data_IF_514076396521
#
_entry.id   IF_514076396521
#
_cell.length_a   1.000
_cell.length_b   1.000
_cell.length_c   1.000
_cell.angle_alpha   90.00
_cell.angle_beta   90.00
_cell.angle_gamma   90.00
#
_symmetry.space_group_name_H-M   'P 1'
#
loop_
_entity.id
_entity.type
_entity.pdbx_description
1 polymer ?
#
# COMPACT_ATOMS: atom_id res chain seq x y z
N UNK A 1 2.10 17.20 4.40
CA UNK A 1 1.52 17.32 5.33
C UNK A 1 0.26 17.54 6.12
N UNK A 2 0.38 18.81 5.58
CA UNK A 2 -1.12 19.85 5.86
C UNK A 2 -2.40 19.36 5.46
N UNK A 3 -2.50 18.91 4.19
CA UNK A 3 -2.99 18.54 3.59
C UNK A 3 -3.41 16.78 3.91
N UNK A 4 -2.81 16.03 4.39
CA UNK A 4 -2.67 14.59 4.62
C UNK A 4 -3.29 15.15 6.15
N UNK A 5 -3.21 15.52 7.28
CA UNK A 5 -4.05 16.13 8.13
C UNK A 5 -5.61 16.58 8.09
N UNK A 6 -5.92 17.57 6.79
CA UNK A 6 -6.54 18.11 6.79
C UNK A 6 -7.62 16.73 5.70
N UNK A 7 -7.09 15.46 5.28
CA UNK A 7 -7.82 14.99 4.54
C UNK A 7 -8.22 14.02 5.34
N UNK A 8 -7.39 13.36 6.51
CA UNK A 8 -7.48 12.92 7.41
C UNK A 8 -9.07 12.93 8.56
N UNK A 9 -9.17 14.33 8.62
CA UNK A 9 -9.77 15.16 9.17
C UNK A 9 -11.51 14.98 8.75
N UNK A 10 -11.45 15.67 7.42
CA UNK A 10 -12.68 15.49 6.64
C UNK A 10 -13.50 14.06 6.22
N UNK A 11 -12.28 13.27 5.86
CA UNK A 11 -12.61 11.96 5.49
C UNK A 11 -13.03 11.14 6.49
N UNK A 12 -12.87 11.21 7.56
CA UNK A 12 -13.33 10.66 8.91
C UNK A 12 -14.80 11.50 9.15
N UNK A 13 -14.97 12.66 8.96
CA UNK A 13 -16.03 13.26 9.44
C UNK A 13 -17.19 12.85 8.12
N UNK A 14 -16.84 12.52 6.84
CA UNK A 14 -17.58 12.04 5.81
C UNK A 14 -17.69 10.71 5.69
N UNK A 15 -17.00 9.88 6.45
CA UNK A 15 -16.89 8.43 7.12
C UNK A 15 -18.63 8.18 7.35
N UNK A 16 -17.83 8.88 8.66
CA UNK A 16 -19.00 8.87 10.11
C UNK A 16 -20.40 9.03 9.53
N UNK A 17 -20.22 10.30 8.62
CA UNK A 17 -21.39 10.76 8.18
C UNK A 17 -22.82 9.91 7.37
N UNK A 18 -21.87 9.12 6.50
CA UNK A 18 -22.37 8.06 5.65
C UNK A 18 -22.72 7.05 6.30
N UNK A 19 -21.76 6.30 7.31
CA UNK A 19 -22.01 5.59 8.29
C UNK A 19 -23.45 5.96 8.93
N UNK A 20 -23.58 6.81 9.79
CA UNK A 20 -25.07 7.09 10.85
C UNK A 20 -26.08 7.08 9.39
N UNK A 21 -25.95 7.39 7.84
CA UNK A 21 -27.16 6.83 7.07
C UNK A 21 -27.13 5.56 6.45
N UNK A 22 -26.23 4.95 6.31
CA UNK A 22 -26.33 3.22 6.55
C UNK A 22 -26.99 2.78 7.50
N UNK A 23 -26.56 2.73 8.58
CA UNK A 23 -26.91 1.95 9.68
C UNK A 23 -28.63 2.42 9.94
N UNK A 24 -29.23 3.63 9.72
CA UNK A 24 -30.40 3.59 9.84
C UNK A 24 -31.68 3.15 8.17
N UNK A 25 -30.46 3.47 7.20
CA UNK A 25 -31.23 2.69 5.87
C UNK A 25 -30.82 1.59 5.18
N UNK A 26 -29.95 0.98 6.04
CA UNK A 26 -29.11 -0.35 5.13
C UNK A 26 -29.17 -0.34 4.07
N UNK A 27 -29.07 0.76 3.14
CA UNK A 27 -28.81 0.88 1.48
C UNK A 27 -27.33 1.64 1.11
N UNK A 28 -27.43 1.26 0.07
CA UNK A 28 -25.75 1.45 -0.34
C UNK A 28 -25.79 2.29 -1.88
N UNK A 29 -26.97 1.94 -2.53
CA UNK A 29 -27.10 2.47 -3.73
C UNK A 29 -27.37 4.29 -3.12
N UNK A 30 -26.91 5.06 -3.81
CA UNK A 30 -26.93 6.37 -3.74
C UNK A 30 -28.03 6.93 -4.43
N UNK A 31 -28.69 6.15 -5.90
CA UNK A 31 -29.43 6.81 -6.28
C UNK A 31 -30.82 5.99 -5.74
N UNK A 32 -30.56 5.44 -5.04
CA UNK A 32 -32.24 4.96 -3.81
C UNK A 32 -32.00 5.59 -2.55
N UNK A 33 -30.94 6.51 -2.25
CA UNK A 33 -31.42 7.72 -0.94
C UNK A 33 -31.92 9.11 -1.63
N UNK A 34 -32.13 9.88 -0.33
CA UNK A 34 -32.31 11.23 -0.91
C UNK A 34 -33.84 11.80 0.11
N UNK A 35 -33.93 13.12 0.39
CA UNK A 35 -34.63 13.75 1.22
C UNK A 35 -34.12 13.94 2.80
N UNK A 36 -33.23 13.12 2.95
CA UNK A 36 -32.75 12.87 4.28
C UNK A 36 -32.53 14.15 5.49
N UNK A 37 -32.67 15.18 4.58
CA UNK A 37 -32.54 16.46 5.32
C UNK A 37 -32.97 16.72 6.73
N UNK A 38 -34.51 16.43 6.24
CA UNK A 38 -35.44 16.49 7.48
C UNK A 38 -35.05 15.23 8.79
N UNK A 39 -35.07 14.50 8.20
CA UNK A 39 -34.54 13.13 8.98
C UNK A 39 -33.39 13.40 9.45
N UNK A 40 -32.39 13.93 9.30
CA UNK A 40 -30.79 13.39 10.19
C UNK A 40 -30.35 15.06 9.64
N UNK A 41 -31.30 16.08 9.96
CA UNK A 41 -30.41 17.44 9.95
C UNK A 41 -29.14 17.70 10.91
N UNK A 42 -28.87 17.38 12.04
CA UNK A 42 -27.60 17.21 12.74
C UNK A 42 -26.31 17.17 11.84
N UNK A 43 -27.00 15.60 11.48
CA UNK A 43 -26.51 14.54 11.02
C UNK A 43 -25.65 15.49 9.05
N UNK A 44 -26.50 16.37 8.62
CA UNK A 44 -27.10 16.24 7.01
C UNK A 44 -25.47 18.10 7.54
N UNK A 45 -26.24 18.72 8.34
CA UNK A 45 -24.80 20.58 8.55
C UNK A 45 -23.73 19.45 8.95
N UNK A 46 -23.56 18.64 9.40
CA UNK A 46 -22.05 18.29 9.86
C UNK A 46 -21.67 17.72 8.66
N UNK A 47 -22.02 16.62 7.86
CA UNK A 47 -21.71 16.40 6.59
C UNK A 47 -21.32 17.61 5.59
N UNK A 48 -21.96 18.11 5.33
CA UNK A 48 -22.34 20.12 4.41
C UNK A 48 -20.90 20.52 4.86
N UNK A 49 -20.40 20.37 6.11
CA UNK A 49 -18.80 21.45 6.48
C UNK A 49 -17.79 20.22 6.03
N UNK A 50 -18.38 19.04 5.70
CA UNK A 50 -17.35 17.81 5.86
C UNK A 50 -16.80 17.73 4.39
N UNK A 51 -17.95 18.25 3.59
CA UNK A 51 -18.38 18.29 2.21
C UNK A 51 -17.36 19.64 1.60
N UNK A 52 -17.69 20.86 2.38
CA UNK A 52 -16.89 21.73 1.89
C UNK A 52 -15.62 22.04 2.19
N UNK A 53 -14.76 20.94 3.51
CA UNK A 53 -14.47 21.27 3.67
C UNK A 53 -12.94 20.02 2.60
N UNK A 54 -13.77 19.21 2.02
CA UNK A 54 -13.01 18.41 1.11
C UNK A 54 -12.99 19.12 -0.27
N UNK A 55 -14.24 19.83 -0.75
CA UNK A 55 -14.24 20.86 -1.75
C UNK A 55 -12.77 21.90 -1.49
N UNK A 56 -12.96 22.66 -0.47
CA UNK A 56 -11.86 23.18 -0.05
C UNK A 56 -12.66 24.87 -0.31
N UNK A 57 -13.89 24.72 0.55
CA UNK A 57 -15.22 26.46 0.37
C UNK A 57 -13.97 27.23 1.40
N UNK A 58 -14.04 28.31 1.00
CA UNK A 58 -13.55 29.49 2.23
C UNK A 58 -13.76 29.45 3.61
N UNK A 59 -12.98 29.45 4.01
CA UNK A 59 -12.64 29.50 6.06
C UNK A 59 -13.15 28.15 6.35
N UNK A 60 -12.94 27.01 5.55
CA UNK A 60 -12.59 25.71 5.40
C UNK A 60 -11.65 25.17 5.92
N UNK A 61 -10.54 24.13 6.64
CA UNK A 61 -9.09 23.20 6.51
C UNK A 61 -8.62 22.98 5.30
N UNK A 62 -9.90 22.79 4.28
CA UNK A 62 -8.85 22.52 2.69
C UNK A 62 -9.16 23.69 2.12
N UNK A 63 -9.47 24.69 2.35
CA UNK A 63 -9.04 25.74 1.48
C UNK A 63 -7.70 25.96 2.04
N UNK A 64 -7.41 26.27 3.09
CA UNK A 64 -6.24 26.36 3.80
C UNK A 64 -5.00 25.45 3.13
N UNK A 65 -5.66 24.24 2.84
CA UNK A 65 -4.22 23.22 2.59
C UNK A 65 -4.44 23.12 1.10
N UNK A 66 -5.34 23.25 0.55
CA UNK A 66 -5.24 23.24 -1.51
C UNK A 66 -4.43 24.60 -1.72
N UNK A 67 -4.57 25.47 -0.86
CA UNK A 67 -4.05 26.88 -1.17
C UNK A 67 -2.63 26.98 -1.19
N UNK A 68 -2.39 26.00 0.07
CA UNK A 68 -0.48 25.78 0.20
C UNK A 68 -0.17 24.68 -1.34
N UNK A 69 -0.72 24.09 -1.60
CA UNK A 69 -0.55 23.02 -2.77
C UNK A 69 -0.51 23.43 -4.11
N UNK A 70 -1.35 24.64 -4.56
CA UNK A 70 -1.34 25.00 -5.24
C UNK A 70 -0.11 26.17 -5.19
N UNK A 71 -0.21 27.35 -4.60
CA UNK A 71 0.88 28.23 -4.41
C UNK A 71 2.44 27.19 -4.52
N UNK A 72 2.20 25.73 -3.80
CA UNK A 72 3.84 25.13 -4.39
C UNK A 72 4.00 24.83 -5.93
N UNK A 73 2.68 24.41 -5.98
CA UNK A 73 2.78 24.05 -7.58
C UNK A 73 3.00 25.58 -8.71
N UNK A 74 2.23 26.09 -8.40
CA UNK A 74 2.74 27.68 -9.03
C UNK A 74 4.01 28.36 -8.94
N UNK A 75 4.28 28.42 -8.01
CA UNK A 75 6.00 28.41 -7.90
C UNK A 75 6.57 27.54 -8.86
N UNK A 76 6.41 26.09 -8.88
CA UNK A 76 7.55 25.08 -9.27
C UNK A 76 7.13 25.50 -10.55
N UNK A 77 5.64 26.00 -11.19
CA UNK A 77 5.63 26.02 -12.94
C UNK A 77 6.27 27.51 -12.88
N UNK A 78 6.99 28.38 -12.14
CA UNK A 78 7.51 29.69 -12.62
C UNK A 78 9.28 29.16 -12.31
N UNK A 79 9.39 27.89 -12.10
CA UNK A 79 11.48 27.55 -12.39
C UNK A 79 11.55 27.32 -14.04
N UNK A 80 10.50 27.90 -14.86
CA UNK A 80 10.61 27.46 -16.44
C UNK A 80 10.66 26.27 -16.96
N UNK A 81 10.20 24.72 -16.35
CA UNK A 81 9.55 23.58 -16.58
C UNK A 81 8.31 23.73 -17.10
N UNK A 82 8.27 23.01 -18.55
CA UNK A 82 6.99 22.98 -19.41
C UNK A 82 5.72 22.59 -18.78
N UNK A 83 6.67 21.20 -18.48
CA UNK A 83 5.56 20.21 -17.98
C UNK A 83 4.96 20.45 -16.67
N UNK A 84 5.60 21.79 -15.81
CA UNK A 84 4.73 21.50 -14.58
C UNK A 84 3.77 22.57 -14.66
N UNK A 85 3.42 23.55 -15.95
CA UNK A 85 2.37 24.29 -16.33
C UNK A 85 0.67 23.28 -16.14
N UNK A 86 1.17 21.61 -16.93
CA UNK A 86 0.41 21.02 -17.13
C UNK A 86 -0.39 20.26 -15.65
N UNK A 87 1.20 20.20 -14.73
CA UNK A 87 0.15 19.85 -13.38
C UNK A 87 -0.24 20.74 -12.68
N UNK A 88 -0.29 22.05 -12.88
CA UNK A 88 -1.54 23.25 -12.06
C UNK A 88 -2.51 22.72 -13.09
N UNK A 89 -2.53 22.97 -14.04
CA UNK A 89 -4.05 22.87 -14.42
C UNK A 89 -4.98 21.70 -14.35
N UNK A 90 -3.95 20.42 -14.44
CA UNK A 90 -4.65 18.88 -14.05
C UNK A 90 -4.84 19.25 -12.18
N UNK A 91 -4.43 20.20 -11.40
CA UNK A 91 -4.73 20.05 -10.19
C UNK A 91 -6.28 20.76 -9.90
N UNK A 92 -5.68 21.63 -10.87
CA UNK A 92 -7.59 22.45 -10.57
C UNK A 92 -8.47 21.98 -11.72
N UNK A 93 -8.26 20.81 -12.41
CA UNK A 93 -9.20 19.87 -12.86
C UNK A 93 -9.89 18.91 -11.76
N UNK A 94 -8.75 18.32 -11.61
CA UNK A 94 -8.93 17.67 -10.14
C UNK A 94 -9.46 18.05 -9.21
N UNK A 95 -9.43 19.45 -9.09
CA UNK A 95 -9.80 20.44 -7.81
C UNK A 95 -11.76 20.24 -8.45
N UNK A 96 -11.93 20.58 -9.64
CA UNK A 96 -13.21 20.06 -9.86
C UNK A 96 -13.89 19.19 -9.81
N UNK A 97 -13.76 18.00 -10.44
CA UNK A 97 -13.48 16.54 -9.84
C UNK A 97 -13.94 15.99 -8.75
N UNK A 98 -13.64 16.98 -7.94
CA UNK A 98 -13.43 16.83 -6.57
C UNK A 98 -14.99 17.34 -5.96
N UNK A 99 -14.99 18.23 -6.47
CA UNK A 99 -16.45 19.41 -6.19
C UNK A 99 -17.21 18.76 -6.72
N UNK A 100 -17.33 18.34 -8.14
CA UNK A 100 -18.85 17.34 -8.93
C UNK A 100 -18.80 16.34 -7.94
N UNK A 101 -17.91 15.25 -7.66
CA UNK A 101 -18.29 14.31 -6.98
C UNK A 101 -18.69 14.62 -5.53
N UNK A 102 -18.28 15.15 -4.62
CA UNK A 102 -18.76 15.28 -3.62
C UNK A 102 -19.89 16.13 -3.12
N UNK A 103 -20.23 17.01 -4.32
CA UNK A 103 -21.95 17.73 -4.69
C UNK A 103 -22.81 16.97 -4.85
N UNK A 104 -22.39 15.83 -5.60
CA UNK A 104 -23.17 14.47 -5.83
C UNK A 104 -23.67 13.71 -4.87
N UNK A 105 -22.56 13.17 -4.48
CA UNK A 105 -22.89 12.70 -2.85
C UNK A 105 -23.64 13.25 -1.79
N UNK A 106 -23.61 14.54 -1.98
CA UNK A 106 -24.14 15.53 -0.73
C UNK A 106 -25.60 15.61 -1.18
N UNK A 107 -26.21 16.02 -2.12
CA UNK A 107 -27.41 16.03 -3.26
C UNK A 107 -27.98 14.95 -3.27
N UNK A 108 -27.68 13.14 -4.06
CA UNK A 108 -28.40 12.46 -3.54
C UNK A 108 -29.00 12.35 -2.29
N UNK A 109 -27.97 12.15 -0.90
CA UNK A 109 -28.35 11.38 0.05
C UNK A 109 -29.08 12.45 0.92
N UNK A 110 -29.05 13.52 0.73
CA UNK A 110 -29.92 15.18 1.28
C UNK A 110 -31.00 15.56 0.77
N UNK A 111 -30.37 15.87 -0.95
CA UNK A 111 -31.69 17.17 -1.57
C UNK A 111 -32.45 16.22 -2.29
N UNK A 112 -31.81 15.14 -2.90
CA UNK A 112 -32.73 14.52 -3.45
C UNK A 112 -34.13 14.33 -3.61
N UNK A 113 -34.38 13.47 -4.24
CA UNK A 113 -36.42 13.36 -4.48
C UNK A 113 -36.25 12.55 -2.84
N UNK A 114 -37.04 12.25 -2.20
CA UNK A 114 -37.66 11.19 -1.18
C UNK A 114 -37.15 9.86 -1.13
N UNK A 115 -36.74 9.37 -0.61
CA UNK A 115 -36.59 7.83 -0.90
C UNK A 115 -37.59 7.33 -0.11
N UNK A 116 -38.34 6.16 -0.81
CA UNK A 116 -39.07 5.37 0.05
C UNK A 116 -38.17 4.40 0.72
N UNK A 117 -37.32 4.54 1.57
CA UNK A 117 -36.46 3.77 2.11
C UNK A 117 -37.46 3.73 3.83
N UNK A 118 -37.25 2.72 4.58
CA UNK A 118 -37.73 2.31 5.73
C UNK A 118 -36.62 2.92 6.73
N UNK A 119 -36.68 3.97 7.49
CA UNK A 119 -35.80 4.34 8.34
C UNK A 119 -35.87 3.96 10.05
N UNK A 120 -34.67 3.29 10.80
CA UNK A 120 -34.55 2.45 12.01
C UNK A 120 -34.09 3.40 12.95
N UNK A 121 -35.03 3.94 13.80
CA UNK A 121 -34.63 4.02 15.40
C UNK A 121 -33.87 5.53 15.08
N UNK A 122 -33.29 5.94 16.20
CA UNK A 122 -32.86 7.48 16.71
C UNK A 122 -31.31 7.85 16.42
N UNK A 123 -30.81 8.90 15.54
CA UNK A 123 -29.56 8.80 15.58
C UNK A 123 -28.44 9.12 17.05
N UNK A 124 -27.87 7.83 17.24
CA UNK A 124 -26.87 7.80 18.34
C UNK A 124 -25.87 9.11 18.90
N UNK A 125 -26.10 10.25 19.92
CA UNK A 125 -25.52 11.23 19.92
C UNK A 125 -24.53 11.18 20.23
N UNK A 126 -23.58 9.83 20.36
CA UNK A 126 -22.33 9.55 20.17
C UNK A 126 -21.63 10.18 19.02
N UNK A 127 -22.46 9.67 17.83
CA UNK A 127 -21.54 9.70 16.44
C UNK A 127 -21.75 10.87 16.23
N UNK A 128 -22.84 11.93 16.39
CA UNK A 128 -22.86 13.34 16.18
C UNK A 128 -21.91 14.17 16.82
N UNK A 129 -21.91 13.75 18.11
CA UNK A 129 -20.42 14.72 19.01
C UNK A 129 -19.13 14.50 17.99
N UNK A 130 -19.08 13.46 17.62
CA UNK A 130 -17.56 12.79 16.64
C UNK A 130 -17.49 13.67 15.91
N UNK A 131 -18.49 13.62 15.14
CA UNK A 131 -18.45 13.94 13.61
C UNK A 131 -18.48 15.72 13.92
N UNK A 132 -19.43 16.18 15.27
CA UNK A 132 -19.17 17.70 15.68
C UNK A 132 -17.39 18.18 15.85
N UNK A 133 -17.25 17.02 17.06
CA UNK A 133 -15.68 17.79 17.05
C UNK A 133 -14.92 17.36 16.14
N UNK A 134 -15.19 16.97 15.18
CA UNK A 134 -14.00 16.52 13.73
C UNK A 134 -14.23 17.90 12.70
N UNK A 135 -15.89 18.37 12.83
CA UNK A 135 -16.38 19.49 11.83
C UNK A 135 -15.41 20.90 12.82
N UNK A 136 -15.65 20.74 14.29
CA UNK A 136 -15.67 22.02 14.90
C UNK A 136 -13.64 22.41 14.88
N UNK A 137 -12.59 21.26 14.85
CA UNK A 137 -11.84 21.67 14.25
C UNK A 137 -10.97 21.62 12.51
N UNK A 138 -11.96 21.25 11.69
CA UNK A 138 -11.81 21.93 10.75
C UNK A 138 -12.34 23.08 10.26
N UNK A 139 -13.68 23.54 11.16
CA UNK A 139 -13.64 25.03 10.87
C UNK A 139 -12.82 25.94 11.95
N UNK A 140 -11.81 25.50 12.73
CA UNK A 140 -11.08 26.13 13.58
C UNK A 140 -9.28 26.44 12.24
N UNK A 141 -9.06 25.13 11.82
CA UNK A 141 -8.09 25.49 10.78
C UNK A 141 -8.44 26.22 9.99
N UNK A 142 -9.99 26.48 9.05
CA UNK A 142 -10.07 27.19 8.74
C UNK A 142 -10.63 28.65 8.85
N UNK A 143 -10.88 29.02 9.93
CA UNK A 143 -10.62 30.21 10.66
C UNK A 143 -9.60 31.06 10.54
N UNK A 144 -8.46 30.01 11.50
CA UNK A 144 -6.55 30.06 11.63
C UNK A 144 -5.89 29.55 10.72
N UNK A 145 -5.91 29.62 9.08
CA UNK A 145 -5.01 29.14 8.37
C UNK A 145 -3.45 28.47 8.74
N UNK A 146 -3.15 30.60 9.14
CA UNK A 146 -1.53 30.69 9.44
C UNK A 146 -1.28 29.82 10.60
N UNK A 147 -2.23 29.31 11.09
CA UNK A 147 -1.40 28.53 12.76
C UNK A 147 -0.43 27.63 12.33
N UNK A 148 -1.18 26.74 11.40
CA UNK A 148 -0.27 25.35 11.21
C UNK A 148 1.35 25.73 9.95
N UNK A 149 1.48 26.54 9.48
CA UNK A 149 2.61 26.74 8.67
C UNK A 149 3.37 27.48 9.76
N UNK A 150 2.80 28.65 10.42
CA UNK A 150 3.58 29.36 11.85
C UNK A 150 4.34 28.88 12.94
N UNK A 151 3.68 27.87 13.29
CA UNK A 151 3.55 26.83 14.39
C UNK A 151 4.43 25.61 14.35
N UNK A 152 4.05 25.06 13.40
CA UNK A 152 4.57 23.57 13.20
C UNK A 152 5.47 23.69 11.77
N UNK A 153 5.09 24.01 10.46
CA UNK A 153 5.93 24.11 9.39
C UNK A 153 7.21 24.45 9.19
N UNK A 154 7.10 25.81 9.73
CA UNK A 154 8.02 26.54 9.55
C UNK A 154 9.47 25.87 10.50
N UNK A 155 9.30 26.09 11.99
CA UNK A 155 10.51 25.52 12.79
C UNK A 155 10.60 24.26 12.09
N UNK A 156 9.60 23.13 12.22
CA UNK A 156 10.49 21.55 11.48
C UNK A 156 11.26 22.46 10.17
N UNK A 157 10.85 22.74 9.45
CA UNK A 157 11.59 23.39 8.08
C UNK A 157 13.10 24.00 8.96
N UNK A 158 13.19 24.57 9.48
CA UNK A 158 14.67 24.83 10.18
C UNK A 158 15.23 24.06 11.03
N UNK A 159 14.45 23.57 11.81
CA UNK A 159 15.29 22.26 12.07
C UNK A 159 15.55 21.25 11.21
N UNK A 160 15.24 21.09 9.95
CA UNK A 160 16.04 20.45 9.18
C UNK A 160 16.97 20.68 8.28
N UNK A 161 17.05 22.45 8.31
CA UNK A 161 18.09 22.83 7.85
C UNK A 161 17.71 23.43 6.39
N UNK A 162 16.39 23.30 6.16
CA UNK A 162 15.83 23.90 4.84
C UNK A 162 15.43 25.36 5.28
N UNK A 163 16.62 26.38 5.07
CA UNK A 163 16.39 27.47 5.33
C UNK A 163 15.32 28.53 4.10
N UNK A 164 15.78 27.97 3.40
CA UNK A 164 15.07 28.42 1.88
C UNK A 164 12.98 28.46 1.72
N UNK A 165 12.89 26.90 2.58
CA UNK A 165 11.65 26.28 2.45
C UNK A 165 10.68 26.88 3.68
N UNK A 166 11.54 27.29 4.77
CA UNK A 166 11.34 28.19 6.22
C UNK A 166 10.72 29.64 5.49
N UNK A 167 11.97 30.17 4.61
CA UNK A 167 11.05 31.63 4.12
C UNK A 167 10.58 31.71 3.34
N UNK A 168 9.89 30.97 2.55
CA UNK A 168 8.74 30.64 1.21
C UNK A 168 7.47 30.57 2.44
N UNK A 169 7.55 29.68 3.44
CA UNK A 169 6.27 29.47 4.20
C UNK A 169 5.93 30.76 5.26
N UNK A 170 6.90 31.78 5.75
CA UNK A 170 6.58 32.89 6.43
C UNK A 170 6.15 34.58 5.17
N UNK A 171 4.93 34.77 5.75
CA UNK A 171 4.38 35.58 5.66
C UNK A 171 3.24 35.07 4.43
N UNK A 172 2.94 33.85 4.31
CA UNK A 172 1.47 33.28 3.37
C UNK A 172 0.07 33.68 3.62
N UNK A 173 -0.12 34.96 2.78
CA UNK A 173 -1.18 35.01 2.87
C UNK A 173 -2.71 34.49 1.96
N UNK A 174 -3.39 33.64 3.03
CA UNK A 174 -4.51 32.84 2.46
C UNK A 174 -5.70 33.41 1.94
N UNK A 175 -5.89 35.03 2.76
CA UNK A 175 -6.80 35.36 2.21
C UNK A 175 -7.01 36.36 1.51
N UNK A 176 -5.94 36.36 0.50
CA UNK A 176 -6.12 37.18 -1.17
C UNK A 176 -6.84 36.84 -1.92
N UNK A 177 -7.49 38.34 -2.56
CA UNK A 177 -8.88 37.95 -3.59
C UNK A 177 -8.56 36.61 -4.75
N UNK A 178 -6.70 36.81 -5.11
CA UNK A 178 -6.98 36.07 -6.19
C UNK A 178 -7.22 34.28 -5.51
N UNK A 179 -6.77 33.72 -4.42
CA UNK A 179 -6.81 32.55 -4.34
C UNK A 179 -8.35 32.48 -4.21
N UNK A 180 -9.36 33.44 -3.37
CA UNK A 180 -10.36 33.14 -2.62
C UNK A 180 -11.45 32.67 -4.08
N UNK A 181 -11.20 33.88 -4.87
CA UNK A 181 -11.36 33.60 -6.25
C UNK A 181 -11.56 32.50 -7.27
N UNK A 182 -10.05 32.33 -7.80
CA UNK A 182 -9.88 30.64 -8.20
C UNK A 182 -10.90 29.64 -7.52
N UNK A 183 -10.57 29.65 -5.69
CA UNK A 183 -11.24 28.73 -5.38
C UNK A 183 -12.75 28.74 -5.02
N UNK A 184 -13.79 29.69 -5.30
CA UNK A 184 -14.97 30.04 -5.44
C UNK A 184 -14.97 29.40 -7.05
N UNK A 185 -14.75 29.84 -8.59
CA UNK A 185 -14.66 29.54 -9.28
C UNK A 185 -14.64 27.58 -9.47
N UNK A 186 -13.46 27.34 -9.12
CA UNK A 186 -13.45 25.32 -9.03
C UNK A 186 -14.43 25.44 -8.48
N UNK A 187 -15.29 26.01 -7.30
CA UNK A 187 -16.44 25.01 -6.81
C UNK A 187 -17.48 25.39 -7.78
N UNK A 188 -17.53 26.19 -7.92
CA UNK A 188 -18.75 27.07 -9.16
C UNK A 188 -18.73 26.16 -10.25
N UNK A 189 -17.86 25.65 -11.01
CA UNK A 189 -17.68 24.93 -11.96
C UNK A 189 -17.79 23.45 -11.32
N UNK A 190 -17.47 22.98 -9.96
CA UNK A 190 -17.88 21.61 -10.27
C UNK A 190 -19.19 21.17 -9.76
N UNK A 191 -20.06 22.11 -8.84
CA UNK A 191 -21.03 22.64 -8.99
C UNK A 191 -22.03 22.46 -10.03
N UNK A 192 -21.63 23.02 -11.17
CA UNK A 192 -22.30 22.97 -12.62
C UNK A 192 -22.12 21.72 -13.52
N UNK A 193 -20.82 21.40 -13.31
CA UNK A 193 -20.45 20.02 -13.68
C UNK A 193 -21.38 19.02 -13.27
N UNK A 194 -21.77 18.76 -12.21
CA UNK A 194 -22.33 18.11 -11.17
C UNK A 194 -23.89 18.07 -11.14
N UNK A 195 -24.53 19.49 -11.89
CA UNK A 195 -25.62 19.76 -12.23
C UNK A 195 -25.93 19.47 -13.45
N UNK A 196 -24.85 19.30 -14.31
CA UNK A 196 -25.33 19.37 -15.67
C UNK A 196 -25.01 17.60 -15.73
N UNK A 197 -24.17 16.89 -15.04
CA UNK A 197 -24.17 15.09 -15.65
C UNK A 197 -25.04 14.57 -14.47
N UNK A 198 -25.98 15.41 -13.23
CA UNK A 198 -26.88 14.88 -13.50
C UNK A 198 -28.26 14.76 -13.96
N UNK A 199 -28.25 15.87 -14.82
CA UNK A 199 -29.60 16.26 -16.23
C UNK A 199 -29.34 15.03 -17.31
N UNK A 200 -27.42 15.30 -17.90
CA UNK A 200 -27.77 14.41 -19.34
C UNK A 200 -27.68 12.82 -19.07
N UNK A 201 -27.92 12.58 -17.14
CA UNK A 201 -27.50 11.11 -17.16
C UNK A 201 -26.24 10.30 -17.48
N UNK A 202 -25.24 11.27 -17.50
CA UNK A 202 -23.71 11.01 -18.21
C UNK A 202 -23.11 10.39 -16.58
N UNK A 203 -23.95 10.60 -15.66
CA UNK A 203 -23.30 9.28 -14.23
C UNK A 203 -23.84 8.38 -14.24
N UNK A 204 -25.06 7.64 -15.38
CA UNK A 204 -25.37 6.33 -15.38
C UNK A 204 -24.30 5.68 -16.66
N UNK A 205 -23.23 6.55 -17.29
CA UNK A 205 -22.61 5.77 -18.16
C UNK A 205 -21.57 4.69 -17.61
N UNK A 206 -21.46 3.49 -17.93
CA UNK A 206 -20.79 2.73 -17.47
C UNK A 206 -19.32 2.79 -18.50
N UNK A 207 -18.31 3.07 -18.16
CA UNK A 207 -17.26 3.07 -19.27
C UNK A 207 -16.87 1.45 -19.28
N UNK A 208 -16.54 0.67 -20.57
CA UNK A 208 -15.55 -0.47 -20.62
C UNK A 208 -14.78 -1.13 -19.76
N UNK A 209 -14.58 -1.96 -19.20
CA UNK A 209 -13.84 -2.11 -18.40
C UNK A 209 -12.26 -2.19 -18.36
N UNK A 210 -11.67 -1.75 -19.82
CA UNK A 210 -10.13 -1.58 -19.97
C UNK A 210 -10.25 0.43 -19.25
N UNK A 211 -11.26 0.85 -19.28
CA UNK A 211 -10.99 1.96 -18.42
C UNK A 211 -11.44 2.51 -17.36
N UNK A 212 -11.78 1.26 -16.49
CA UNK A 212 -11.87 1.00 -15.37
C UNK A 212 -11.17 1.01 -14.41
N UNK A 213 -10.65 1.15 -13.03
CA UNK A 213 -9.82 0.46 -12.22
C UNK A 213 -10.27 -0.65 -11.75
N UNK A 214 -11.07 -1.34 -11.80
CA UNK A 214 -11.72 -2.86 -11.46
C UNK A 214 -11.43 -3.27 -12.87
N UNK A 215 -11.43 -3.01 -13.79
CA UNK A 215 -11.03 -4.16 -14.59
C UNK A 215 -9.43 -3.96 -15.11
N UNK A 216 -8.82 -2.65 -14.87
CA UNK A 216 -7.58 -2.88 -14.67
C UNK A 216 -6.59 -3.64 -13.62
N UNK A 217 -7.70 -3.88 -12.62
CA UNK A 217 -6.72 -4.63 -11.03
C UNK A 217 -7.58 -6.28 -11.32
N UNK A 218 -8.79 -6.57 -12.34
CA UNK A 218 -9.18 -7.56 -12.99
C UNK A 218 -7.67 -8.32 -13.59
N UNK A 219 -7.28 -7.37 -14.67
CA UNK A 219 -6.18 -7.84 -15.27
C UNK A 219 -4.89 -8.30 -14.97
N UNK A 220 -5.26 -7.57 -13.66
CA UNK A 220 -3.25 -7.61 -13.21
C UNK A 220 -3.52 -8.41 -12.63
N UNK A 221 -4.61 -8.87 -11.98
CA UNK A 221 -4.95 -9.78 -10.88
C UNK A 221 -4.94 -11.34 -11.98
N UNK A 222 -5.29 -11.31 -12.87
CA UNK A 222 -5.45 -12.36 -13.49
C UNK A 222 -3.68 -13.13 -13.97
N UNK A 223 -3.38 -11.74 -14.35
CA UNK A 223 -1.73 -11.88 -14.68
C UNK A 223 -1.30 -12.47 -13.28
N UNK A 224 -1.32 -11.93 -12.60
CA UNK A 224 -0.26 -11.95 -10.82
C UNK A 224 -0.35 -14.18 -11.26
N UNK A 225 -2.21 -14.37 -10.45
CA UNK A 225 -2.37 -15.33 -10.90
C UNK A 225 -2.35 -16.61 -12.05
N UNK A 226 -1.89 -15.90 -13.38
CA UNK A 226 -1.33 -17.19 -14.08
C UNK A 226 -0.05 -17.12 -13.85
N UNK A 227 0.76 -16.70 -13.05
CA UNK A 227 2.50 -16.81 -13.01
C UNK A 227 2.36 -17.52 -11.86
N UNK A 228 1.60 -17.50 -11.05
CA UNK A 228 2.04 -18.19 -9.56
C UNK A 228 1.23 -19.49 -9.66
N UNK A 229 0.38 -19.95 -10.84
CA UNK A 229 -0.32 -20.89 -11.05
C UNK A 229 0.95 -21.69 -11.94
N UNK A 230 1.53 -20.94 -12.70
CA UNK A 230 2.61 -22.01 -13.42
C UNK A 230 3.86 -22.14 -12.57
N UNK A 231 4.53 -21.11 -11.23
CA UNK A 231 5.39 -20.98 -11.09
C UNK A 231 5.08 -22.46 -9.97
N UNK A 232 3.76 -22.34 -9.10
CA UNK A 232 3.42 -23.75 -8.43
C UNK A 232 3.81 -25.52 -9.11
N UNK A 233 3.21 -24.94 -10.52
CA UNK A 233 3.36 -26.33 -11.29
C UNK A 233 4.78 -26.48 -11.57
N UNK A 234 5.77 -25.83 -12.34
CA UNK A 234 6.75 -25.81 -12.18
C UNK A 234 7.71 -26.01 -10.70
N UNK A 235 7.50 -25.60 -9.32
CA UNK A 235 7.45 -26.41 -8.21
C UNK A 235 7.61 -27.67 -7.87
N UNK A 236 5.92 -28.12 -8.20
CA UNK A 236 5.61 -29.70 -8.33
C UNK A 236 6.57 -30.63 -9.21
N UNK A 237 7.14 -30.03 -10.36
CA UNK A 237 7.46 -30.75 -11.10
C UNK A 237 9.10 -31.11 -10.91
N UNK A 238 9.58 -30.04 -10.05
CA UNK A 238 10.79 -29.88 -9.58
C UNK A 238 11.11 -31.16 -8.42
N UNK A 239 10.04 -30.54 -7.36
CA UNK A 239 10.06 -31.50 -6.21
C UNK A 239 9.77 -32.86 -6.87
N UNK A 240 8.83 -33.12 -7.69
CA UNK A 240 8.66 -34.78 -7.91
C UNK A 240 10.28 -35.12 -8.43
N UNK A 241 10.67 -34.43 -9.77
CA UNK A 241 11.95 -35.01 -10.09
C UNK A 241 13.48 -35.78 -9.26
N UNK A 242 13.40 -34.26 -8.42
CA UNK A 242 13.97 -34.50 -6.83
C UNK A 242 14.18 -35.93 -6.02
N UNK A 243 12.45 -36.02 -5.90
CA UNK A 243 12.21 -37.08 -4.95
C UNK A 243 12.36 -38.88 -5.90
N UNK A 244 11.98 -38.43 -7.02
CA UNK A 244 12.37 -39.47 -7.48
C UNK A 244 13.52 -40.08 -8.00
N UNK A 245 14.68 -39.24 -8.62
CA UNK A 245 16.34 -38.95 -8.81
C UNK A 245 16.51 -39.48 -7.17
N UNK A 246 15.95 -39.38 -6.02
CA UNK A 246 16.59 -39.59 -4.20
C UNK A 246 16.11 -41.07 -4.37
N UNK A 247 14.71 -41.12 -4.63
CA UNK A 247 14.51 -42.67 -4.96
C UNK A 247 15.13 -43.71 -5.23
N UNK A 248 15.83 -43.32 -6.61
CA UNK A 248 16.50 -44.58 -7.81
C UNK A 248 17.59 -44.49 -7.18
N UNK A 249 18.51 -43.38 -6.60
CA UNK A 249 19.62 -43.45 -5.90
C UNK A 249 19.70 -44.29 -4.62
N UNK A 250 18.58 -43.89 -3.90
CA UNK A 250 18.82 -45.04 -2.58
C UNK A 250 18.48 -46.36 -2.53
N UNK A 251 17.97 -46.37 -3.54
CA UNK A 251 17.38 -48.46 -3.89
C UNK A 251 19.32 -48.35 -4.13
N UNK A 252 19.37 -48.02 -5.62
CA UNK A 252 20.67 -48.20 -5.91
C UNK A 252 21.50 -48.42 -5.03
N UNK A 253 21.81 -47.39 -3.98
CA UNK A 253 22.80 -47.55 -3.03
C UNK A 253 22.55 -48.26 -2.00
N UNK A 254 21.48 -48.69 -1.78
CA UNK A 254 21.02 -49.63 -0.75
C UNK A 254 21.09 -51.16 -1.44
N UNK A 255 21.35 -51.40 -2.68
CA UNK A 255 21.58 -52.85 -3.11
C UNK A 255 22.73 -52.66 -3.05
N UNK A 256 24.08 -51.36 -3.10
CA UNK A 256 24.91 -51.97 -2.91
C UNK A 256 26.06 -51.99 -1.90
N UNK A 257 25.35 -51.60 -1.30
CA UNK A 257 25.87 -51.98 0.50
C UNK A 257 25.24 -53.26 0.64
N UNK A 258 24.36 -53.30 0.29
CA UNK A 258 24.02 -54.79 0.96
C UNK A 258 24.33 -56.07 0.37
N UNK A 259 25.34 -55.68 -1.34
CA UNK A 259 26.18 -56.37 -2.13
C UNK A 259 27.44 -56.53 -0.77
N UNK A 260 27.41 -55.68 -0.82
CA UNK A 260 29.19 -55.74 -0.15
C UNK A 260 28.88 -56.29 1.13
N UNK A 261 27.82 -56.18 2.12
CA UNK A 261 27.78 -56.72 3.15
C UNK A 261 27.77 -58.16 3.39
N UNK A 262 27.37 -58.93 2.33
CA UNK A 262 27.21 -60.48 2.14
C UNK A 262 28.48 -60.85 1.92
N UNK A 263 29.39 -60.29 0.87
CA UNK A 263 30.69 -60.24 0.51
C UNK A 263 31.94 -60.50 1.51
N UNK A 264 31.62 -59.32 2.75
CA UNK A 264 32.91 -59.25 3.50
C UNK A 264 34.07 -59.19 3.22
N UNK A 265 34.02 -58.73 1.66
CA UNK A 265 35.73 -58.81 0.82
C UNK A 265 34.87 -57.82 -0.24
N UNK A 266 35.33 -56.97 -0.57
CA UNK A 266 34.84 -56.03 -1.54
C UNK A 266 36.38 -54.95 -2.14
N UNK A 267 36.37 -54.75 -3.60
CA UNK A 267 37.62 -54.47 -4.03
C UNK A 267 36.65 -52.79 -4.62
N UNK A 268 37.41 -51.96 -3.92
CA UNK A 268 37.47 -50.58 -4.40
C UNK A 268 38.74 -50.02 -4.96
N UNK A 269 38.25 -49.58 -6.54
CA UNK A 269 39.29 -48.91 -6.54
C UNK A 269 41.04 -49.60 -6.81
N UNK A 270 41.07 -51.06 -6.78
CA UNK A 270 42.27 -52.24 -6.87
C UNK A 270 42.84 -52.31 -5.47
N UNK A 271 41.83 -52.09 -4.61
CA UNK A 271 42.35 -52.46 -3.00
C UNK A 271 41.46 -53.20 -2.40
N UNK A 272 41.79 -54.56 -1.87
CA UNK A 272 40.42 -55.61 -1.52
C UNK A 272 40.98 -55.24 0.18
N UNK A 273 39.47 -54.81 0.27
CA UNK A 273 39.21 -54.55 2.08
C UNK A 273 38.86 -55.87 2.74
N UNK A 274 39.46 -56.58 3.11
CA UNK A 274 38.84 -57.96 3.81
C UNK A 274 38.59 -57.54 5.59
N UNK A 275 37.50 -57.89 6.11
CA UNK A 275 37.26 -57.81 7.66
C UNK A 275 36.59 -56.41 8.12
N UNK A 276 36.08 -55.53 6.89
CA UNK A 276 35.17 -54.39 7.69
C UNK A 276 33.56 -54.81 7.15
N UNK A 277 32.86 -54.41 8.49
CA UNK A 277 31.23 -54.07 7.79
C UNK A 277 30.78 -53.17 6.96
N UNK A 278 29.72 -53.15 6.23
CA UNK A 278 29.29 -52.64 5.50
C UNK A 278 29.24 -50.98 5.89
N UNK A 279 28.71 -50.76 7.25
CA UNK A 279 28.71 -49.96 7.89
C UNK A 279 29.75 -48.89 8.34
N UNK A 280 31.36 -49.69 8.47
CA UNK A 280 32.16 -49.43 8.66
C UNK A 280 33.08 -48.60 7.75
N UNK A 281 32.75 -49.53 6.08
CA UNK A 281 33.10 -48.78 4.77
C UNK A 281 32.33 -47.68 4.59
N UNK A 282 31.04 -47.47 4.52
CA UNK A 282 30.08 -46.73 4.83
C UNK A 282 30.90 -45.39 5.00
N UNK A 283 30.69 -45.15 6.69
CA UNK A 283 31.08 -44.20 7.47
C UNK A 283 32.37 -43.78 7.09
N UNK A 284 33.42 -44.56 6.67
CA UNK A 284 35.12 -44.22 6.28
C UNK A 284 35.09 -43.37 4.71
N UNK A 285 34.07 -43.94 3.68
CA UNK A 285 33.35 -43.10 2.45
C UNK A 285 33.16 -41.83 2.62
N UNK A 286 32.06 -41.88 3.60
CA UNK A 286 31.46 -40.52 3.61
C UNK A 286 32.16 -39.43 4.47
N UNK A 287 33.20 -40.12 5.28
CA UNK A 287 34.00 -39.59 6.15
C UNK A 287 35.33 -38.52 5.34
N UNK A 288 35.63 -39.29 4.38
CA UNK A 288 36.65 -39.46 3.11
C UNK A 288 35.68 -38.09 2.22
N UNK A 289 34.71 -38.34 1.70
CA UNK A 289 33.99 -37.22 0.75
C UNK A 289 34.10 -36.28 1.46
N UNK A 290 33.39 -36.06 3.14
CA UNK A 290 33.33 -34.72 3.47
C UNK A 290 34.32 -34.20 3.59
N UNK A 291 35.63 -34.79 4.16
CA UNK A 291 37.05 -34.27 4.42
C UNK A 291 37.72 -33.60 2.79
N UNK A 292 37.27 -33.97 1.54
CA UNK A 292 37.41 -33.33 0.70
C UNK A 292 36.68 -32.36 -0.05
N UNK A 293 35.60 -32.76 0.53
CA UNK A 293 34.07 -31.04 0.63
C UNK A 293 34.99 -30.39 1.19
N UNK A 294 35.19 -30.13 2.34
CA UNK A 294 35.65 -29.56 3.38
C UNK A 294 37.08 -28.55 2.71
N UNK A 295 37.92 -29.70 2.64
CA UNK A 295 39.41 -28.84 1.87
C UNK A 295 39.18 -28.44 1.12
N UNK A 296 37.77 -28.83 -0.46
CA UNK A 296 37.65 -27.49 -1.22
C UNK A 296 37.27 -26.31 -1.06
N UNK A 297 36.42 -26.45 0.00
CA UNK A 297 35.29 -25.17 0.33
C UNK A 297 36.40 -24.41 0.94
N UNK A 298 37.52 -24.61 1.92
CA UNK A 298 38.30 -23.92 3.04
C UNK A 298 40.13 -24.25 2.74
N UNK A 299 40.66 -23.89 2.08
CA UNK A 299 41.88 -24.23 2.18
C UNK A 299 42.91 -23.96 2.56
N UNK A 300 42.63 -23.26 4.22
CA UNK A 300 43.26 -22.21 4.90
C UNK A 300 43.49 -23.24 6.44
N UNK A 301 43.63 -24.33 6.43
CA UNK A 301 43.74 -25.17 7.76
C UNK A 301 45.00 -25.97 7.50
N UNK A 302 45.89 -26.32 8.56
CA UNK A 302 47.29 -27.18 8.85
C UNK A 302 47.36 -28.26 8.90
N UNK A 303 46.24 -29.26 8.92
CA UNK A 303 45.44 -30.86 9.26
C UNK A 303 46.66 -31.63 8.59
N UNK A 304 47.43 -31.35 7.50
CA UNK A 304 48.21 -32.34 7.03
C UNK A 304 49.45 -32.71 7.69
N UNK A 305 49.66 -31.67 8.60
CA UNK A 305 50.97 -32.21 9.78
C UNK A 305 50.62 -32.85 10.67
N UNK A 306 49.27 -33.33 11.14
CA UNK A 306 48.57 -34.20 12.09
C UNK A 306 48.84 -35.89 11.76
N UNK A 307 48.50 -36.10 10.05
CA UNK A 307 48.45 -37.03 9.51
C UNK A 307 49.63 -37.60 8.90
N UNK A 308 50.44 -36.55 8.74
CA UNK A 308 52.06 -37.11 8.61
C UNK A 308 52.68 -37.28 10.09
N UNK A 309 52.37 -36.86 11.02
CA UNK A 309 53.17 -37.22 12.78
C UNK A 309 52.76 -38.72 13.24
N UNK A 310 50.93 -38.34 12.89
CA UNK A 310 50.51 -40.50 12.98
C UNK A 310 51.40 -41.13 12.18
N UNK A 311 51.55 -41.08 10.68
CA UNK A 311 52.38 -42.01 10.32
C UNK A 311 53.39 -42.35 10.22
N UNK A 312 54.23 -41.27 11.05
CA UNK A 312 55.87 -41.28 11.54
C UNK A 312 55.89 -42.12 12.76
N UNK A 313 54.69 -41.81 13.80
CA UNK A 313 54.99 -42.18 15.17
C UNK A 313 54.92 -44.03 15.06
N UNK A 314 53.51 -44.64 14.02
CA UNK A 314 53.75 -46.15 13.73
C UNK A 314 54.74 -47.06 12.93
N UNK A 315 55.57 -46.12 12.49
CA UNK A 315 56.78 -46.58 11.74
C UNK A 315 58.00 -46.97 12.63
N UNK A 316 58.13 -46.77 13.71
CA UNK A 316 58.78 -46.63 14.59
C UNK A 316 59.00 -47.84 15.70
N UNK A 317 57.74 -48.34 15.41
CA UNK A 317 57.84 -49.91 16.22
C UNK A 317 57.77 -51.07 15.52
N UNK A 318 58.19 -51.05 14.46
CA UNK A 318 58.31 -51.93 14.07
C UNK A 318 59.94 -52.50 13.18
N UNK A 319 61.17 -51.71 14.19
CA UNK A 319 62.34 -51.76 14.28
C UNK A 319 62.76 -52.65 15.21
#
# INVERSE_FOLDING_TARGET
IYHIVNHALFKAALFLGVGVIYLHTKETNLYNLGGLWRRFPVTAVLMFLAVLGITGAPGLNGYASKTLLHHAVSLAAETGTPWVVWVERLFLLVGVGTTASFTKLYYLIFLGKPAKIKISGGVSPRLQLAMGLLTAVMVGIGLAPEFFPNNVAVPAAQALGMENAAASLVGLSFWNLGDVTGMLITLILGILVCWAGLRCGVFHWQPPMWLTLEGLGELVGQGIFAVWRRGAEFYRFVAKTVRDLGKAMGARLYSACRRFDQSRSGTIGGVTLTGISADAALLIGTLVLLIIWYTMINPGLPGLRLLYLLFRHMGGLLQ
#
